data_IF_775911539226
#
_entry.id   IF_775911539226
#
_cell.length_a   1.000
_cell.length_b   1.000
_cell.length_c   1.000
_cell.angle_alpha   90.00
_cell.angle_beta   90.00
_cell.angle_gamma   90.00
#
_symmetry.space_group_name_H-M   'P 1'
#
loop_
_entity.id
_entity.type
_entity.pdbx_description
1 polymer ?
#
# COMPACT_ATOMS: atom_id res chain seq x y z
N UNK A 1 22.25 -2.67 10.05
CA UNK A 1 21.31 -0.99 10.55
C UNK A 1 21.98 -0.07 9.50
N UNK A 2 21.06 0.33 8.38
CA UNK A 2 21.77 1.36 8.04
C UNK A 2 21.64 2.99 8.38
N UNK A 3 22.97 3.65 8.21
CA UNK A 3 23.23 4.78 8.16
C UNK A 3 22.48 5.90 8.39
N UNK A 4 22.03 7.29 8.68
CA UNK A 4 21.61 8.01 8.31
C UNK A 4 21.95 8.61 6.50
N UNK A 5 22.83 8.31 6.71
CA UNK A 5 23.26 8.68 5.05
C UNK A 5 22.98 8.19 4.24
N UNK A 6 23.13 6.64 4.51
CA UNK A 6 22.43 5.40 3.33
C UNK A 6 20.97 6.10 3.43
N UNK A 7 20.05 6.20 4.34
CA UNK A 7 18.90 6.45 4.42
C UNK A 7 18.71 7.89 3.67
N UNK A 8 19.07 8.67 3.86
CA UNK A 8 19.31 9.75 3.07
C UNK A 8 19.62 9.42 1.01
N UNK A 9 20.44 8.47 1.28
CA UNK A 9 20.80 8.43 -0.22
C UNK A 9 19.86 7.29 -0.80
N UNK A 10 19.07 6.21 -0.22
CA UNK A 10 18.51 5.57 -0.80
C UNK A 10 17.01 6.04 -0.70
N UNK A 11 16.73 7.09 -0.05
CA UNK A 11 14.97 7.81 0.28
C UNK A 11 15.31 8.98 -1.27
N UNK A 12 16.47 9.69 -1.72
CA UNK A 12 16.71 10.70 -2.72
C UNK A 12 16.64 9.84 -4.24
N UNK A 13 17.18 8.45 -4.09
CA UNK A 13 17.08 7.53 -5.18
C UNK A 13 15.62 7.25 -5.46
N UNK A 14 14.93 7.35 -4.36
CA UNK A 14 13.81 6.63 -4.28
C UNK A 14 12.48 7.32 -4.66
N UNK A 15 12.45 8.73 -4.61
CA UNK A 15 12.20 9.74 -4.93
C UNK A 15 12.20 10.05 -6.18
N UNK A 16 13.42 10.22 -6.93
CA UNK A 16 13.72 10.20 -8.45
C UNK A 16 13.47 9.00 -9.12
N UNK A 17 13.35 8.08 -8.84
CA UNK A 17 12.77 6.80 -9.48
C UNK A 17 11.44 6.96 -9.23
N UNK A 18 10.72 7.20 -8.19
CA UNK A 18 8.81 7.03 -8.22
C UNK A 18 8.46 8.24 -9.51
N UNK A 19 9.47 9.49 -9.06
CA UNK A 19 8.71 10.88 -10.11
C UNK A 19 8.90 10.58 -11.39
N UNK A 20 10.10 9.56 -12.22
CA UNK A 20 10.65 8.99 -13.30
C UNK A 20 9.25 8.13 -13.75
N UNK A 21 9.29 7.23 -13.41
CA UNK A 21 8.23 6.21 -13.31
C UNK A 21 7.04 6.61 -13.38
N UNK A 22 6.60 7.45 -12.82
CA UNK A 22 5.09 8.47 -13.07
C UNK A 22 5.02 9.62 -14.01
N UNK A 23 6.20 9.89 -14.13
CA UNK A 23 6.02 10.59 -15.42
C UNK A 23 5.81 9.89 -16.75
N UNK A 24 6.64 8.34 -16.65
CA UNK A 24 6.46 7.60 -17.90
C UNK A 24 4.64 6.89 -18.04
N UNK A 25 4.33 6.59 -16.48
CA UNK A 25 2.80 6.41 -16.27
C UNK A 25 1.59 7.66 -16.99
N UNK A 26 2.22 9.13 -16.56
CA UNK A 26 1.61 9.75 -17.41
C UNK A 26 1.60 10.05 -18.63
N UNK A 27 2.84 9.90 -19.20
CA UNK A 27 3.05 9.93 -20.87
C UNK A 27 2.22 8.95 -21.15
N UNK A 28 1.52 7.71 -20.92
CA UNK A 28 0.86 6.91 -21.14
C UNK A 28 -0.71 7.32 -20.74
N UNK A 29 -0.93 7.91 -19.54
CA UNK A 29 -1.97 8.38 -19.23
C UNK A 29 -3.12 9.19 -20.47
N UNK A 30 -4.19 8.23 -20.02
CA UNK A 30 -5.42 9.34 -21.28
C UNK A 30 -5.46 9.55 -22.93
N UNK A 31 -3.98 8.41 -23.42
CA UNK A 31 -3.99 8.82 -24.31
C UNK A 31 -4.93 7.47 -25.04
N UNK A 32 -5.19 7.60 -26.57
CA UNK A 32 -6.17 6.81 -26.97
C UNK A 32 -6.00 5.50 -26.91
N UNK A 33 -6.34 4.49 -26.03
CA UNK A 33 -6.23 3.56 -25.38
C UNK A 33 -6.94 2.64 -26.28
N UNK A 34 -6.73 2.43 -27.82
CA UNK A 34 -7.11 1.61 -28.51
C UNK A 34 -6.80 0.01 -27.60
N UNK A 35 -7.87 -0.06 -26.69
CA UNK A 35 -8.52 -1.73 -25.86
C UNK A 35 -9.34 -2.00 -26.70
N UNK A 36 -8.32 -2.50 -27.76
CA UNK A 36 -9.14 -3.64 -28.73
C UNK A 36 -7.61 -4.87 -28.45
N UNK A 37 -8.66 -5.07 -27.53
CA UNK A 37 -7.48 -6.80 -27.88
C UNK A 37 -7.36 -7.47 -28.81
N UNK A 38 -6.81 -6.93 -29.56
CA UNK A 38 -6.37 -7.50 -31.07
C UNK A 38 -6.04 -8.61 -30.69
N UNK A 39 -6.65 -9.51 -31.25
CA UNK A 39 -6.97 -10.89 -31.30
C UNK A 39 -5.52 -11.19 -32.47
N UNK A 40 -3.94 -11.54 -31.99
CA UNK A 40 -2.80 -12.27 -32.46
C UNK A 40 -1.68 -11.97 -31.48
N UNK A 41 -1.33 -11.16 -30.84
CA UNK A 41 -0.47 -11.14 -29.86
C UNK A 41 -1.02 -10.62 -28.18
N UNK A 42 -2.67 -10.15 -27.75
CA UNK A 42 -3.36 -9.97 -26.72
C UNK A 42 -2.23 -9.05 -25.55
N UNK A 43 -1.63 -7.88 -26.19
CA UNK A 43 -1.32 -6.71 -24.82
C UNK A 43 -2.69 -5.98 -24.95
N UNK A 44 -2.22 -5.31 -23.21
CA UNK A 44 -3.22 -3.92 -23.40
C UNK A 44 -2.27 -2.92 -23.76
N UNK A 45 -2.93 -1.77 -23.74
CA UNK A 45 -2.35 -0.61 -23.09
C UNK A 45 -1.36 -0.60 -21.76
N UNK A 46 -2.15 -1.07 -20.77
CA UNK A 46 -1.93 -1.14 -19.26
C UNK A 46 -0.38 -1.75 -19.00
N UNK A 47 -0.56 -3.15 -19.66
CA UNK A 47 0.25 -4.25 -19.84
C UNK A 47 1.24 -3.11 -20.31
N UNK A 48 1.57 -2.49 -21.14
CA UNK A 48 2.71 -1.88 -21.85
C UNK A 48 3.04 -0.67 -20.87
N UNK A 49 2.55 0.15 -20.47
CA UNK A 49 2.50 0.94 -19.19
C UNK A 49 3.10 1.05 -18.16
N UNK A 50 2.53 -0.46 -17.44
CA UNK A 50 2.77 -0.89 -16.68
C UNK A 50 4.13 -1.82 -16.79
N UNK A 51 4.60 -2.86 -17.54
CA UNK A 51 5.89 -3.60 -18.16
C UNK A 51 7.05 -1.79 -17.95
N UNK A 52 6.69 -1.49 -18.85
CA UNK A 52 7.52 -0.12 -19.09
C UNK A 52 7.96 0.75 -17.70
N UNK A 53 7.33 1.27 -16.49
CA UNK A 53 7.53 1.62 -15.60
C UNK A 53 8.64 0.33 -14.31
N UNK A 54 8.10 -1.26 -14.90
CA UNK A 54 8.56 -2.46 -13.70
C UNK A 54 10.13 -2.31 -14.34
N UNK A 55 10.08 -2.28 -15.83
CA UNK A 55 11.76 -2.35 -16.37
C UNK A 55 12.59 -1.33 -15.98
N UNK A 56 12.25 -0.25 -15.69
CA UNK A 56 12.92 1.09 -15.95
C UNK A 56 13.20 0.57 -14.05
N UNK A 57 12.29 1.03 -13.59
CA UNK A 57 12.68 0.15 -12.06
C UNK A 57 13.49 -0.39 -11.71
N UNK A 58 12.76 -1.54 -11.78
CA UNK A 58 14.02 -2.64 -11.88
C UNK A 58 15.51 -2.85 -12.16
N UNK A 59 15.68 -1.93 -13.34
CA UNK A 59 16.68 -1.73 -13.91
C UNK A 59 17.46 -0.74 -12.93
N UNK A 60 17.00 0.32 -12.58
CA UNK A 60 17.68 1.48 -12.28
C UNK A 60 18.11 1.08 -10.77
N UNK A 61 17.31 -0.06 -9.82
CA UNK A 61 17.94 0.02 -8.71
C UNK A 61 18.83 -1.43 -8.73
N UNK A 62 18.72 -1.88 -10.10
CA UNK A 62 19.85 -3.23 -9.98
C UNK A 62 21.01 -2.35 -9.92
N UNK A 63 20.80 -1.46 -10.76
CA UNK A 63 22.29 -0.53 -11.76
C UNK A 63 22.59 0.55 -9.98
N UNK A 64 22.09 1.12 -9.30
CA UNK A 64 22.42 1.43 -8.54
C UNK A 64 22.87 1.18 -7.34
N UNK A 65 22.24 -0.38 -6.86
CA UNK A 65 22.07 -0.93 -5.49
C UNK A 65 22.62 -2.18 -6.08
N UNK A 66 23.73 -2.70 -6.58
CA UNK A 66 23.31 -4.16 -7.05
C UNK A 66 23.30 -5.23 -6.13
N UNK A 67 23.38 -5.11 -4.46
CA UNK A 67 23.61 -5.92 -3.24
C UNK A 67 22.01 -5.90 -3.14
N UNK A 68 21.34 -5.00 -2.94
CA UNK A 68 19.69 -4.78 -3.16
C UNK A 68 18.95 -5.99 -3.40
N UNK A 69 18.03 -6.85 -2.92
CA UNK A 69 17.05 -7.28 -3.71
C UNK A 69 15.87 -6.69 -4.70
N UNK A 70 15.13 -7.06 -5.07
CA UNK A 70 13.88 -6.33 -5.56
C UNK A 70 12.56 -7.33 -5.61
N UNK A 71 11.67 -6.95 -5.04
CA UNK A 71 10.73 -7.75 -5.20
C UNK A 71 9.04 -6.40 -5.93
N UNK A 72 8.93 -7.04 -7.15
CA UNK A 72 8.50 -6.19 -8.00
C UNK A 72 6.76 -7.02 -8.30
N UNK A 73 5.36 -6.07 -8.51
CA UNK A 73 4.12 -6.82 -8.36
C UNK A 73 3.91 -8.00 -9.82
N UNK A 74 4.54 -7.10 -10.55
CA UNK A 74 4.80 -7.33 -12.13
C UNK A 74 5.53 -8.45 -13.07
N UNK A 75 6.70 -8.57 -11.93
CA UNK A 75 8.08 -9.64 -11.98
C UNK A 75 7.84 -11.14 -10.96
N UNK A 76 7.73 -12.41 -11.72
CA UNK A 76 8.06 -13.67 -11.40
C UNK A 76 9.83 -12.57 -10.60
N UNK A 77 10.08 -12.92 -9.33
CA UNK A 77 11.14 -12.92 -8.46
C UNK A 77 12.39 -13.08 -9.21
N UNK A 78 13.41 -12.45 -9.41
CA UNK A 78 14.79 -13.01 -9.80
C UNK A 78 15.08 -13.78 -8.96
N UNK A 79 16.48 -13.82 -9.22
CA UNK A 79 17.03 -15.23 -7.85
C UNK A 79 16.81 -14.62 -6.50
N UNK A 80 16.01 -15.68 -6.40
CA UNK A 80 15.28 -15.60 -4.73
C UNK A 80 16.88 -15.60 -3.95
N UNK A 81 17.27 -14.21 -3.61
CA UNK A 81 17.84 -14.20 -2.70
C UNK A 81 17.63 -13.59 -1.39
N UNK A 82 17.84 -13.56 -0.33
CA UNK A 82 18.03 -13.43 1.18
C UNK A 82 19.37 -12.01 0.71
N UNK A 83 18.51 -10.71 1.01
CA UNK A 83 19.35 -9.47 1.15
C UNK A 83 18.78 -8.83 2.76
N UNK A 84 20.11 -7.74 2.95
CA UNK A 84 19.71 -7.09 4.47
C UNK A 84 18.92 -5.37 3.66
N UNK A 85 18.58 -5.83 2.38
CA UNK A 85 17.75 -4.28 1.90
C UNK A 85 16.88 -5.51 0.82
N UNK A 86 15.96 -4.81 0.99
CA UNK A 86 14.81 -4.85 -0.18
C UNK A 86 14.01 -3.97 -0.76
N UNK A 87 13.93 -3.83 -2.19
CA UNK A 87 12.83 -2.68 -3.35
C UNK A 87 11.70 -3.65 -3.27
N UNK A 88 10.35 -3.29 -2.34
CA UNK A 88 9.36 -3.38 -2.70
C UNK A 88 9.09 -2.67 -3.62
N UNK A 89 8.15 -2.90 -5.16
CA UNK A 89 7.85 -1.85 -6.02
C UNK A 89 6.31 -2.46 -6.60
N UNK A 90 5.36 -1.31 -6.46
CA UNK A 90 4.07 -1.32 -7.20
C UNK A 90 4.34 -0.21 -8.73
N UNK A 91 4.82 -1.05 -9.87
CA UNK A 91 4.64 -0.25 -11.11
C UNK A 91 3.19 0.55 -11.60
N UNK A 92 2.50 0.45 -10.92
CA UNK A 92 0.89 1.00 -11.46
C UNK A 92 -0.09 0.32 -10.69
N UNK A 93 -0.11 1.20 -9.06
CA UNK A 93 -1.27 0.81 -8.00
C UNK A 93 -2.51 1.17 -9.04
N UNK A 94 -3.56 0.95 -9.25
CA UNK A 94 -4.71 1.35 -9.09
C UNK A 94 -5.00 1.24 -10.89
N UNK A 95 -4.32 0.62 -11.05
CA UNK A 95 -4.40 0.02 -12.68
C UNK A 95 -5.94 0.28 -13.57
N UNK A 96 -7.03 -0.56 -12.56
CA UNK A 96 -8.24 0.23 -13.49
C UNK A 96 -8.41 1.47 -13.45
N UNK A 97 -8.07 2.61 -12.30
CA UNK A 97 -8.13 4.33 -12.86
C UNK A 97 -7.57 4.28 -13.61
N UNK A 98 -6.28 3.89 -13.95
CA UNK A 98 -5.68 3.99 -15.18
C UNK A 98 -6.08 4.13 -16.69
N UNK A 99 -7.17 2.55 -16.74
CA UNK A 99 -7.55 2.53 -17.88
C UNK A 99 -8.56 3.08 -17.94
N UNK A 100 -9.42 3.52 -17.43
CA UNK A 100 -10.11 4.53 -17.12
C UNK A 100 -10.30 5.97 -17.40
N UNK A 101 -9.11 6.85 -17.46
CA UNK A 101 -8.88 7.93 -17.17
C UNK A 101 -9.29 8.73 -15.44
N UNK A 102 -9.17 7.68 -14.79
CA UNK A 102 -9.59 8.11 -13.42
C UNK A 102 -8.10 9.00 -12.70
N UNK A 103 -7.95 10.13 -12.59
CA UNK A 103 -5.96 10.22 -12.12
C UNK A 103 -5.97 9.85 -10.49
N UNK A 104 -6.45 8.48 -10.29
CA UNK A 104 -5.84 7.88 -8.43
C UNK A 104 -5.59 6.88 -9.24
N UNK A 105 -4.07 7.12 -9.70
CA UNK A 105 -3.21 5.75 -9.94
C UNK A 105 -1.70 6.27 -9.18
N UNK A 106 -1.10 5.35 -9.20
CA UNK A 106 0.83 5.56 -8.29
C UNK A 106 1.88 4.68 -8.90
N UNK A 107 2.68 5.44 -8.76
CA UNK A 107 3.70 4.09 -8.39
C UNK A 107 3.99 4.38 -6.74
N UNK A 108 4.21 3.13 -6.13
CA UNK A 108 4.74 2.68 -5.16
C UNK A 108 6.17 2.25 -4.78
N UNK A 109 6.58 2.98 -4.20
CA UNK A 109 8.47 2.17 -4.00
C UNK A 109 8.18 2.24 -2.12
N UNK A 110 9.20 0.90 -1.83
CA UNK A 110 9.15 1.21 -0.82
C UNK A 110 10.41 0.43 -0.24
N UNK A 111 11.07 0.47 0.59
CA UNK A 111 12.43 0.11 0.73
C UNK A 111 12.87 -0.64 2.02
N UNK A 112 13.05 -1.93 2.29
CA UNK A 112 13.07 -2.58 3.19
C UNK A 112 14.22 -2.93 3.70
N UNK A 113 14.84 -3.09 5.17
CA UNK A 113 15.78 -3.45 6.03
C UNK A 113 15.52 -4.46 6.59
N UNK A 114 15.95 -5.88 6.22
CA UNK A 114 15.52 -6.95 7.19
C UNK A 114 13.71 -6.91 7.39
N UNK A 115 12.96 -6.43 6.72
CA UNK A 115 11.80 -6.45 6.45
C UNK A 115 11.00 -5.12 7.49
N UNK A 116 11.85 -4.20 7.94
CA UNK A 116 11.44 -3.23 8.60
C UNK A 116 11.39 -2.08 7.03
N UNK A 117 10.09 -0.98 7.19
CA UNK A 117 10.30 -0.25 6.44
C UNK A 117 11.33 1.21 6.77
N UNK A 118 12.40 1.79 5.79
CA UNK A 118 13.43 2.48 6.23
C UNK A 118 13.22 3.39 5.19
N UNK A 119 12.68 3.27 3.96
CA UNK A 119 12.52 4.57 2.98
C UNK A 119 11.33 4.44 1.85
N UNK A 120 10.37 5.19 1.48
CA UNK A 120 9.35 5.18 0.73
C UNK A 120 9.33 6.32 0.31
N UNK A 121 8.95 6.35 -1.21
CA UNK A 121 8.35 6.91 -2.12
C UNK A 121 7.21 6.80 -2.93
N UNK A 122 5.73 7.39 -2.94
CA UNK A 122 4.84 7.12 -3.47
C UNK A 122 4.69 8.48 -4.85
N UNK A 123 4.36 8.06 -5.83
CA UNK A 123 4.33 9.30 -6.90
C UNK A 123 2.63 9.14 -6.92
N UNK A 124 2.16 10.68 -7.55
CA UNK A 124 0.52 10.47 -7.52
C UNK A 124 0.37 11.47 -8.65
N UNK A 125 -0.57 11.61 -9.73
CA UNK A 125 -1.19 12.23 -10.36
C UNK A 125 -1.41 13.31 -9.55
N UNK A 126 -1.77 15.05 -9.97
CA UNK A 126 -2.13 15.80 -9.75
C UNK A 126 -2.67 16.70 -10.04
N UNK A 127 -4.05 16.92 -9.43
CA UNK A 127 -5.01 17.70 -10.62
C UNK A 127 -4.54 19.44 -10.63
N UNK A 128 -3.69 19.66 -9.84
CA UNK A 128 -3.03 21.23 -9.74
C UNK A 128 -1.65 21.34 -10.45
N UNK A 129 -0.96 20.00 -10.85
CA UNK A 129 0.65 20.07 -11.16
C UNK A 129 0.58 18.61 -12.13
N UNK A 130 0.62 19.06 -13.34
CA UNK A 130 1.07 18.18 -14.44
C UNK A 130 2.14 17.49 -14.22
N UNK A 131 3.04 17.28 -13.89
CA UNK A 131 4.34 16.41 -13.12
C UNK A 131 3.89 15.59 -12.09
N UNK A 132 2.79 15.70 -11.52
CA UNK A 132 2.38 15.36 -10.55
C UNK A 132 3.17 15.78 -8.99
N UNK A 133 3.10 14.40 -7.97
CA UNK A 133 3.98 14.90 -6.85
C UNK A 133 4.25 13.54 -6.26
N UNK A 134 5.34 13.74 -5.72
CA UNK A 134 6.17 12.45 -4.89
C UNK A 134 5.39 12.69 -3.09
N UNK A 135 4.99 11.68 -2.65
CA UNK A 135 4.76 11.61 -0.89
C UNK A 135 6.27 10.50 -0.70
N UNK A 136 6.70 11.06 0.31
CA UNK A 136 7.75 10.06 0.77
C UNK A 136 8.06 10.61 2.00
N UNK A 137 9.31 9.38 2.87
CA UNK A 137 9.06 9.18 4.04
C UNK A 137 10.71 8.35 3.94
N UNK A 138 11.76 8.22 5.40
CA UNK A 138 12.52 7.89 5.97
C UNK A 138 12.65 7.37 7.30
N UNK A 139 12.65 6.61 7.49
CA UNK A 139 12.93 5.81 9.03
C UNK A 139 13.96 7.23 9.61
N UNK A 140 13.11 7.82 11.00
CA UNK A 140 13.36 9.00 11.58
C UNK A 140 13.66 10.32 11.30
N UNK A 141 13.44 10.36 10.06
CA UNK A 141 13.30 11.84 8.97
C UNK A 141 12.25 12.28 8.48
N UNK A 142 11.41 11.68 9.08
CA UNK A 142 10.01 12.44 8.37
C UNK A 142 9.40 12.04 7.21
N UNK A 143 8.14 12.70 7.41
CA UNK A 143 7.26 12.30 5.83
C UNK A 143 6.96 13.62 5.13
N UNK A 144 7.09 13.94 3.74
CA UNK A 144 7.27 14.67 2.90
C UNK A 144 6.26 14.26 1.82
N UNK A 145 5.76 15.86 1.17
CA UNK A 145 4.37 15.73 -0.12
C UNK A 145 5.66 16.61 -0.98
N UNK A 146 6.17 16.14 -1.88
CA UNK A 146 7.70 16.42 -2.67
C UNK A 146 8.07 17.64 -1.33
N UNK A 147 8.41 18.92 -1.29
CA UNK A 147 9.47 19.43 -0.26
C UNK A 147 8.62 19.81 0.99
N UNK A 148 7.24 19.55 1.35
CA UNK A 148 6.33 19.98 2.18
C UNK A 148 6.44 18.97 3.35
N UNK A 149 7.25 19.14 4.76
CA UNK A 149 6.83 18.06 6.11
C UNK A 149 5.06 18.06 5.90
N UNK A 150 5.34 16.83 6.12
CA UNK A 150 3.79 16.51 6.49
C UNK A 150 3.84 16.12 8.34
N UNK A 151 2.44 16.55 8.89
CA UNK A 151 2.50 16.12 10.32
C UNK A 151 1.19 15.97 10.53
N UNK A 152 0.87 14.46 10.80
CA UNK A 152 -0.35 14.46 11.54
C UNK A 152 -0.42 14.02 12.88
N UNK A 153 0.25 15.11 13.83
CA UNK A 153 0.21 15.27 15.38
C UNK A 153 -0.24 16.27 16.22
N UNK A 154 -1.50 16.83 14.91
CA UNK A 154 -1.75 17.93 15.22
C UNK A 154 -3.24 17.48 16.20
N UNK A 155 -3.34 17.22 17.23
CA UNK A 155 -4.00 17.01 18.80
C UNK A 155 -4.76 17.92 18.95
N UNK A 156 -5.71 19.10 17.81
CA UNK A 156 -6.30 19.64 17.87
C UNK A 156 -7.20 20.16 16.29
N UNK A 157 -6.99 19.39 15.78
CA UNK A 157 -7.65 19.41 14.61
C UNK A 157 -9.03 18.45 14.71
N UNK A 158 -10.13 19.07 14.32
CA UNK A 158 -11.62 18.64 14.27
C UNK A 158 -10.97 17.10 13.16
N UNK A 159 -11.67 16.09 13.37
CA UNK A 159 -11.69 14.87 11.96
C UNK A 159 -11.82 15.62 11.39
N UNK A 160 -11.70 15.66 9.82
CA UNK A 160 -11.94 15.58 8.56
C UNK A 160 -13.00 14.75 8.19
N UNK A 161 -13.54 13.68 9.05
CA UNK A 161 -14.32 12.76 8.77
C UNK A 161 -14.31 12.07 7.62
N UNK A 162 -13.37 12.32 6.38
CA UNK A 162 -12.83 11.21 5.28
C UNK A 162 -12.86 10.07 5.66
N UNK A 163 -12.51 8.94 5.15
CA UNK A 163 -12.19 7.62 5.15
C UNK A 163 -11.93 6.77 4.40
N UNK A 164 -10.81 6.00 4.08
CA UNK A 164 -11.28 5.08 2.78
C UNK A 164 -11.24 3.82 3.59
N UNK A 165 -12.22 2.84 2.51
CA UNK A 165 -12.47 1.97 2.96
C UNK A 165 -12.47 0.63 1.63
N UNK A 166 -11.91 -0.42 1.70
CA UNK A 166 -12.15 -1.46 0.33
C UNK A 166 -13.90 -1.38 0.21
N UNK A 167 -14.91 -1.45 -0.96
CA UNK A 167 -15.78 -1.72 -0.76
C UNK A 167 -16.72 -3.08 -0.45
N UNK A 168 -16.01 -3.49 -0.73
CA UNK A 168 -16.37 -5.35 -0.15
C UNK A 168 -16.59 -5.22 0.94
N UNK A 169 -15.71 -4.42 1.81
CA UNK A 169 -15.39 -4.55 3.28
C UNK A 169 -16.64 -4.24 4.13
N UNK A 170 -17.22 -2.79 3.53
CA UNK A 170 -18.55 -2.27 3.86
C UNK A 170 -19.42 -3.06 3.69
N UNK A 171 -19.34 -4.17 2.65
CA UNK A 171 -20.98 -4.90 2.51
C UNK A 171 -20.82 -5.92 3.60
N UNK A 172 -19.76 -6.94 3.47
CA UNK A 172 -19.55 -7.89 3.97
C UNK A 172 -19.47 -7.31 5.72
N UNK A 173 -19.29 -6.51 6.38
CA UNK A 173 -19.22 -6.25 7.59
C UNK A 173 -20.23 -5.66 7.94
N UNK A 174 -21.18 -6.20 8.74
CA UNK A 174 -22.15 -5.56 9.58
C UNK A 174 -21.83 -4.72 10.77
N UNK A 175 -21.60 -3.37 10.35
CA UNK A 175 -20.62 -2.33 11.34
C UNK A 175 -22.51 -1.87 12.44
N UNK A 176 -21.87 -2.41 13.57
CA UNK A 176 -23.54 -1.55 14.44
C UNK A 176 -23.18 -0.38 14.42
N UNK A 177 -24.35 0.40 14.59
CA UNK A 177 -25.14 1.89 14.66
C UNK A 177 -24.29 2.97 15.38
N UNK A 178 -23.27 2.72 16.22
CA UNK A 178 -22.47 3.43 16.67
C UNK A 178 -20.66 3.75 15.94
N UNK A 179 -20.80 2.29 15.33
CA UNK A 179 -19.17 2.18 14.48
C UNK A 179 -19.86 3.28 13.02
N UNK A 180 -21.19 2.85 12.21
CA UNK A 180 -21.53 3.21 10.73
C UNK A 180 -21.39 4.75 10.95
N UNK A 181 -22.08 5.58 12.12
CA UNK A 181 -21.72 6.86 12.83
C UNK A 181 -20.10 6.99 12.74
N UNK A 182 -19.54 6.64 13.08
CA UNK A 182 -17.76 6.54 13.44
C UNK A 182 -16.75 6.60 11.85
N UNK A 183 -17.60 6.07 10.84
CA UNK A 183 -16.88 5.56 9.63
C UNK A 183 -16.64 6.93 9.39
N UNK A 184 -17.21 7.88 9.13
CA UNK A 184 -16.92 9.56 8.20
C UNK A 184 -17.70 8.78 6.95
N UNK A 185 -17.41 9.74 6.02
CA UNK A 185 -17.85 9.83 4.46
C UNK A 185 -16.45 9.11 4.24
N UNK A 186 -17.19 8.29 3.93
CA UNK A 186 -16.52 6.55 3.34
C UNK A 186 -16.09 7.43 1.74
N UNK A 187 -14.59 6.83 1.33
CA UNK A 187 -14.26 6.44 0.31
C UNK A 187 -13.92 5.71 -0.37
N UNK A 188 -14.06 4.86 -1.56
CA UNK A 188 -12.85 3.58 -2.20
C UNK A 188 -12.46 4.35 -3.10
N UNK A 189 -11.54 4.54 -3.26
CA UNK A 189 -11.00 5.30 -4.50
C UNK A 189 -10.25 4.04 -5.30
N UNK A 190 -9.89 3.00 -5.25
CA UNK A 190 -9.46 1.83 -6.29
C UNK A 190 -8.26 1.64 -6.34
N UNK A 191 -7.46 2.81 -5.41
CA UNK A 191 -5.83 2.23 -5.73
C UNK A 191 -5.35 2.42 -4.09
N UNK A 192 -5.04 2.11 -3.22
CA UNK A 192 -4.36 1.23 -2.29
C UNK A 192 -3.11 2.35 -1.45
N UNK A 193 -1.96 2.31 -2.74
CA UNK A 193 -1.56 3.44 -2.49
C UNK A 193 -1.71 4.79 -2.14
N UNK A 194 -2.58 5.51 -3.13
CA UNK A 194 -3.57 6.60 -2.72
C UNK A 194 -4.40 6.45 -1.49
N UNK A 195 -4.80 5.86 -1.21
CA UNK A 195 -5.49 5.94 0.20
C UNK A 195 -4.85 5.79 1.06
N UNK A 196 -3.03 4.95 1.20
CA UNK A 196 -2.65 5.20 2.51
C UNK A 196 -1.81 6.95 2.24
N UNK A 197 -1.69 7.27 0.90
CA UNK A 197 -0.86 8.42 0.96
C UNK A 197 -1.90 9.47 1.40
N UNK A 198 -3.18 9.69 1.22
CA UNK A 198 -3.50 10.67 1.55
C UNK A 198 -4.11 10.34 2.99
N UNK A 199 -4.16 9.40 3.90
CA UNK A 199 -3.95 9.09 5.20
C UNK A 199 -2.50 9.64 5.40
N UNK A 200 -1.34 9.45 4.87
CA UNK A 200 0.04 10.35 5.74
C UNK A 200 -0.39 12.11 5.26
N UNK A 201 -0.94 11.95 4.48
CA UNK A 201 -1.01 13.53 4.36
C UNK A 201 -2.01 14.26 5.29
N UNK A 202 -2.76 13.33 6.15
CA UNK A 202 -3.86 14.05 6.60
C UNK A 202 -5.42 14.47 5.70
N UNK A 203 -5.38 14.49 4.74
CA UNK A 203 -6.58 14.17 3.87
C UNK A 203 -7.93 13.35 4.16
N UNK A 204 -7.43 12.27 4.16
CA UNK A 204 -7.78 10.73 5.10
C UNK A 204 -7.37 10.62 6.42
N UNK A 205 -8.50 10.85 7.50
CA UNK A 205 -8.48 10.70 8.98
C UNK A 205 -7.91 9.31 9.15
N UNK A 206 -8.23 8.22 8.10
CA UNK A 206 -7.53 7.03 8.47
C UNK A 206 -8.22 6.24 7.52
N UNK A 207 -7.11 5.35 6.92
CA UNK A 207 -7.65 4.32 5.90
C UNK A 207 -7.06 2.63 6.36
N UNK A 208 -8.13 1.95 5.54
CA UNK A 208 -8.25 0.53 5.93
C UNK A 208 -7.77 -0.14 5.07
N UNK A 209 -7.00 -1.15 5.05
CA UNK A 209 -6.77 -2.29 3.76
C UNK A 209 -6.85 -4.01 4.60
N UNK A 210 -7.50 -4.89 3.64
CA UNK A 210 -7.76 -5.65 4.29
C UNK A 210 -7.39 -7.05 3.20
N UNK A 211 -6.29 -7.63 3.33
CA UNK A 211 -5.87 -8.91 2.81
C UNK A 211 -4.98 -8.46 1.56
N UNK A 212 -4.61 -6.91 1.60
CA UNK A 212 -3.87 -6.74 0.35
C UNK A 212 -2.20 -7.10 0.24
N UNK A 213 -1.59 -6.94 -0.26
CA UNK A 213 -0.20 -7.41 -0.94
C UNK A 213 0.93 -6.37 -0.30
N UNK A 214 2.24 -6.95 -0.46
CA UNK A 214 3.28 -5.87 0.70
C UNK A 214 3.53 -4.81 -0.66
N UNK A 215 3.23 -4.88 -2.01
CA UNK A 215 3.53 -3.82 -2.53
C UNK A 215 2.54 -2.52 -1.99
N UNK A 216 1.05 -3.20 -2.51
CA UNK A 216 0.02 -2.21 -2.11
C UNK A 216 0.37 -1.34 -0.46
N UNK A 217 0.94 -1.96 0.41
CA UNK A 217 0.95 -1.70 1.58
C UNK A 217 2.16 -1.07 2.00
N UNK A 218 3.22 -1.41 1.84
CA UNK A 218 5.04 -1.10 2.65
C UNK A 218 4.62 0.60 2.55
N UNK A 219 4.70 0.73 1.11
CA UNK A 219 5.05 2.36 0.82
C UNK A 219 4.52 3.62 1.98
N UNK A 220 2.73 2.92 1.78
CA UNK A 220 2.43 3.86 2.64
C UNK A 220 2.23 3.64 4.53
N UNK A 221 2.62 2.90 4.57
CA UNK A 221 2.84 2.22 6.31
C UNK A 221 4.21 3.05 6.59
N UNK A 222 5.38 3.42 6.28
CA UNK A 222 6.58 3.83 6.41
C UNK A 222 5.79 5.49 6.33
N UNK A 223 5.23 5.85 5.36
CA UNK A 223 4.70 7.38 5.26
C UNK A 223 3.88 7.75 6.43
N UNK A 224 3.29 7.14 6.80
CA UNK A 224 2.18 7.30 7.97
C UNK A 224 2.63 7.26 9.54
N UNK A 225 3.76 6.30 9.10
CA UNK A 225 4.45 6.34 10.61
C UNK A 225 5.34 7.67 10.97
N UNK A 226 5.97 7.99 9.65
CA UNK A 226 7.07 9.07 9.92
C UNK A 226 6.03 10.28 9.44
N UNK A 227 5.06 10.41 9.55
CA UNK A 227 4.39 11.32 9.52
C UNK A 227 3.86 11.87 10.94
N UNK A 228 4.10 10.77 11.87
CA UNK A 228 3.22 10.59 12.96
C UNK A 228 2.01 10.67 13.80
N UNK A 229 1.41 9.46 12.53
CA UNK A 229 0.35 8.48 12.30
C UNK A 229 0.91 7.39 13.02
N UNK A 230 -0.72 6.49 12.84
CA UNK A 230 -0.52 4.74 13.85
C UNK A 230 -0.69 3.92 12.63
N UNK A 231 0.02 2.90 12.79
CA UNK A 231 -0.35 1.88 11.82
C UNK A 231 -0.83 0.32 12.69
N UNK A 232 -2.01 0.21 12.68
CA UNK A 232 -2.13 -1.28 13.15
C UNK A 232 -2.75 -2.58 11.91
N UNK A 233 -1.88 -3.36 12.49
CA UNK A 233 -2.12 -4.81 11.33
C UNK A 233 -2.93 -5.89 12.35
N UNK A 234 -4.03 -6.34 12.22
CA UNK A 234 -4.50 -7.13 12.62
C UNK A 234 -3.58 -9.00 12.63
N UNK A 235 -3.35 -9.29 13.70
CA UNK A 235 -2.90 -10.66 14.29
C UNK A 235 -3.97 -11.71 14.26
N UNK A 236 -3.64 -12.70 13.46
CA UNK A 236 -4.60 -13.51 13.61
C UNK A 236 -4.56 -14.73 15.01
N UNK A 237 -3.11 -14.76 16.00
CA UNK A 237 -3.26 -15.68 16.77
C UNK A 237 -2.18 -14.66 17.73
N UNK A 238 -2.51 -13.92 18.90
CA UNK A 238 -4.15 -13.73 19.13
C UNK A 238 -4.79 -12.89 18.04
N UNK A 239 -6.16 -13.30 17.80
CA UNK A 239 -7.13 -11.94 17.30
C UNK A 239 -7.00 -10.40 18.10
N UNK A 240 -6.26 -10.22 17.31
CA UNK A 240 -6.37 -8.72 17.74
C UNK A 240 -5.43 -7.30 16.52
N UNK A 241 -5.91 -6.36 16.75
CA UNK A 241 -5.16 -5.00 16.33
C UNK A 241 -4.16 -5.02 17.20
N UNK A 242 -2.51 -4.91 16.61
CA UNK A 242 -1.24 -4.65 17.40
C UNK A 242 -1.04 -3.85 16.43
N UNK A 243 0.26 -2.88 16.80
CA UNK A 243 1.03 -1.87 15.97
C UNK A 243 1.88 -2.81 15.33
N UNK A 244 1.82 -1.80 14.10
CA UNK A 244 2.73 -2.65 12.68
C UNK A 244 4.52 -2.55 12.69
N UNK A 245 5.06 -3.55 12.88
CA UNK A 245 6.57 -3.20 13.02
C UNK A 245 7.59 -3.75 11.86
N UNK A 246 6.75 -5.02 10.95
CA UNK A 246 7.56 -5.33 10.12
C UNK A 246 7.08 -6.06 9.11
N UNK A 247 7.10 -6.76 8.31
CA UNK A 247 6.67 -7.34 6.69
C UNK A 247 6.79 -8.98 7.01
N UNK A 248 7.75 -9.40 7.70
CA UNK A 248 7.64 -10.96 7.89
C UNK A 248 8.36 -10.96 9.79
N UNK A 249 7.53 -12.00 10.16
CA UNK A 249 8.02 -12.59 11.85
C UNK A 249 7.80 -13.81 11.44
N UNK A 250 9.29 -14.69 11.28
CA UNK A 250 9.43 -16.10 12.17
C UNK A 250 10.41 -17.00 11.82
N UNK A 251 11.87 -15.92 11.77
CA UNK A 251 12.88 -16.87 11.53
C UNK A 251 13.81 -15.73 12.43
N UNK A 252 14.30 -16.04 13.76
CA UNK A 252 15.24 -15.09 13.86
C UNK A 252 16.64 -15.00 13.58
N UNK A 253 17.14 -14.13 13.25
CA UNK A 253 18.27 -13.79 12.56
C UNK A 253 18.50 -13.82 10.91
N UNK A 254 17.74 -14.00 10.15
CA UNK A 254 17.99 -14.20 8.57
C UNK A 254 16.71 -12.93 7.98
N UNK A 255 17.34 -12.44 6.85
CA UNK A 255 16.91 -11.67 6.15
C UNK A 255 16.02 -12.21 5.35
N UNK A 256 14.63 -11.94 5.61
CA UNK A 256 13.51 -12.13 4.52
C UNK A 256 13.94 -12.18 3.10
N UNK A 257 13.89 -13.54 2.55
CA UNK A 257 13.77 -13.19 1.08
C UNK A 257 12.69 -12.64 0.51
N UNK A 258 12.55 -12.18 -1.30
CA UNK A 258 11.14 -11.40 -1.59
C UNK A 258 10.05 -12.61 -1.80
N UNK A 259 10.40 -14.19 -1.69
CA UNK A 259 9.25 -14.78 -2.22
C UNK A 259 8.56 -14.73 -0.74
N UNK A 260 9.43 -14.93 0.93
CA UNK A 260 8.63 -14.62 1.91
C UNK A 260 8.18 -13.55 1.99
N UNK A 261 8.42 -12.36 1.82
CA UNK A 261 7.63 -10.79 1.65
C UNK A 261 6.94 -11.30 0.80
N UNK A 262 7.13 -11.82 -0.39
CA UNK A 262 5.35 -11.88 -1.42
C UNK A 262 4.23 -13.01 -0.86
N UNK A 263 4.78 -13.46 0.36
CA UNK A 263 3.59 -14.03 0.89
C UNK A 263 2.75 -13.16 2.13
N UNK A 264 3.15 -12.09 2.16
CA UNK A 264 2.61 -10.97 3.39
C UNK A 264 1.26 -10.64 3.01
N UNK A 265 -0.05 -11.50 3.53
CA UNK A 265 -0.83 -10.55 3.06
C UNK A 265 -1.64 -10.13 4.75
N UNK A 266 -1.84 -9.03 5.14
CA UNK A 266 -2.62 -8.96 6.49
C UNK A 266 -3.81 -7.73 6.44
N UNK A 267 -4.63 -7.63 7.38
CA UNK A 267 -5.32 -6.11 7.42
C UNK A 267 -4.96 -5.35 8.41
N UNK A 268 -4.94 -4.20 7.33
CA UNK A 268 -4.09 -2.48 8.07
C UNK A 268 -4.98 -1.76 8.43
N UNK A 269 -5.13 -1.14 9.27
CA UNK A 269 -5.88 0.50 9.53
C UNK A 269 -4.52 1.31 9.76
N UNK A 270 -4.60 2.22 8.95
CA UNK A 270 -3.60 3.43 9.44
C UNK A 270 -4.48 4.53 9.49
N UNK A 271 -3.35 5.72 9.84
CA UNK A 271 -3.66 7.72 10.19
C UNK A 271 -3.99 7.87 11.63
N UNK A 272 -4.24 9.28 11.58
CA UNK A 272 -4.48 9.78 13.07
C UNK A 272 -4.58 8.92 14.15
N UNK A 273 -4.32 8.96 14.93
CA UNK A 273 -3.93 8.39 16.24
C UNK A 273 -5.65 7.94 16.86
N UNK A 274 -6.53 9.34 16.90
CA UNK A 274 -7.13 8.94 17.58
C UNK A 274 -8.53 8.46 17.11
N UNK A 275 -8.44 8.24 14.99
CA UNK A 275 -9.45 7.89 13.91
C UNK A 275 -8.73 6.00 14.47
N UNK A 276 -7.47 6.19 14.15
CA UNK A 276 -7.21 4.86 13.96
C UNK A 276 -7.83 3.62 15.54
N UNK A 277 -7.37 4.53 16.30
CA UNK A 277 -7.88 3.70 18.00
C UNK A 277 -9.71 3.71 18.38
N UNK A 278 -10.29 4.68 17.93
CA UNK A 278 -11.37 4.95 17.99
C UNK A 278 -12.52 3.45 16.64
N UNK A 279 -11.71 3.67 15.57
CA UNK A 279 -12.45 2.77 14.08
C UNK A 279 -11.88 0.74 15.08
N UNK A 280 -10.57 0.71 15.58
CA UNK A 280 -10.03 -0.72 15.56
C UNK A 280 -10.92 -1.18 17.04
N UNK A 281 -10.61 -0.11 18.18
CA UNK A 281 -11.78 -0.56 19.47
C UNK A 281 -13.33 -1.23 19.19
N UNK A 282 -13.64 -1.09 17.46
CA UNK A 282 -14.71 -1.46 17.84
C UNK A 282 -14.53 -2.55 16.24
N UNK A 283 -13.42 -2.84 15.79
CA UNK A 283 -13.37 -3.71 14.40
C UNK A 283 -12.89 -5.30 15.07
N UNK A 284 -14.14 -5.74 16.07
CA UNK A 284 -13.59 -7.15 16.76
C UNK A 284 -14.41 -8.10 15.43
N UNK A 285 -13.67 -8.75 14.86
CA UNK A 285 -14.23 -9.60 13.69
C UNK A 285 -15.23 -11.00 14.75
N UNK A 286 -16.26 -10.16 14.63
CA UNK A 286 -17.49 -10.94 15.14
C UNK A 286 -16.96 -12.94 14.57
N UNK A 287 -16.48 -13.51 15.25
CA UNK A 287 -16.64 -15.21 15.10
C UNK A 287 -18.31 -15.13 14.24
N UNK A 288 -18.24 -15.47 12.78
CA UNK A 288 -19.24 -16.48 12.48
C UNK A 288 -19.62 -17.45 12.82
N UNK A 289 -20.18 -17.86 13.64
CA UNK A 289 -20.61 -19.03 14.25
C UNK A 289 -20.77 -19.71 12.79
N UNK A 290 -19.69 -20.41 12.40
CA UNK A 290 -19.49 -21.58 10.94
C UNK A 290 -20.29 -22.49 10.83
N UNK A 291 -21.00 -23.09 12.22
CA UNK A 291 -22.65 -24.35 12.50
C UNK A 291 -23.68 -23.04 11.58
N UNK A 292 -23.56 -22.46 10.89
CA UNK A 292 -24.71 -21.91 9.93
C UNK A 292 -24.40 -22.73 8.88
N UNK A 293 -23.67 -22.94 7.69
CA UNK A 293 -23.14 -23.53 7.08
C UNK A 293 -23.09 -25.14 7.06
N UNK A 294 -22.67 -25.89 8.03
CA UNK A 294 -22.64 -27.17 7.97
C UNK A 294 -24.17 -27.87 8.30
N UNK A 295 -24.95 -26.66 9.39
CA UNK A 295 -26.71 -27.19 9.70
C UNK A 295 -27.45 -27.25 7.91
N UNK A 296 -26.65 -26.62 6.89
CA UNK A 296 -27.77 -26.23 5.50
C UNK A 296 -26.79 -27.68 4.75
N UNK A 297 -25.89 -27.97 5.03
CA UNK A 297 -24.69 -28.96 3.89
C UNK A 297 -25.35 -30.85 4.75
N UNK A 298 -25.58 -30.95 6.24
CA UNK A 298 -26.19 -31.97 6.60
C UNK A 298 -27.64 -31.91 6.54
N UNK A 299 -28.20 -31.31 6.05
CA UNK A 299 -29.69 -30.97 6.08
C UNK A 299 -30.67 -31.18 5.08
N UNK A 300 -29.50 -31.64 3.70
CA UNK A 300 -29.86 -31.84 1.99
C UNK A 300 -29.06 -33.22 2.15
N UNK A 301 -28.11 -33.69 2.88
CA UNK A 301 -27.98 -34.96 2.85
C UNK A 301 -28.74 -35.96 3.48
N UNK A 302 -29.48 -35.79 4.34
CA UNK A 302 -30.79 -36.32 5.02
C UNK A 302 -31.58 -36.30 3.99
N UNK A 303 -31.97 -36.10 2.95
CA UNK A 303 -33.15 -36.23 2.35
C UNK A 303 -32.94 -36.31 0.81
N UNK A 304 -31.87 -37.19 0.84
CA UNK A 304 -31.55 -38.01 -0.47
C UNK A 304 -31.42 -39.94 -0.28
#
# INVERSE_FOLDING_TARGET
>A
MLTDPELREIEASAVELARTAGKLLLGYFERPLHVTYKAENNRSPVTEADKASDDYLRGEIARRFPEHAVLSEESEDGADRAAAVTWVIDPLDGTTNFLNGLPTFGVLISVLEQGRPVASATFLPSVTNTEGRVVHARAGGGAFDDDVRLSLDEAEEPLRRMSAWPPYFLRMFKFGPQLRRRLGDVRATGSAGFELAMAARGVFDYAALNNQWIWDAASGVLLVQEAGGVVLSYERHPKRWAPFERFVVEQAGESPTPAELRTWRRSIVVGKRPAVEHITSGLGFQTFPVRRLRQRISGLLRRG
#
